data_IF_334640279699
#
_entry.id   IF_334640279699
#
_cell.length_a   1.000
_cell.length_b   1.000
_cell.length_c   1.000
_cell.angle_alpha   90.00
_cell.angle_beta   90.00
_cell.angle_gamma   90.00
#
_symmetry.space_group_name_H-M   'P 1'
#
loop_
_entity.id
_entity.type
_entity.pdbx_description
1 polymer ?
#
# COMPACT_ATOMS: atom_id res chain seq x y z
N UNK A 1 -36.35 47.71 35.30
CA UNK A 1 -34.98 48.47 34.76
C UNK A 1 -34.19 47.39 35.03
N UNK A 2 -33.84 46.40 34.54
CA UNK A 2 -34.30 45.50 33.94
C UNK A 2 -32.46 44.58 33.41
N UNK A 3 -32.28 43.56 33.70
CA UNK A 3 -31.25 43.20 34.14
C UNK A 3 -30.96 42.13 32.61
N UNK A 4 -30.92 42.96 31.58
CA UNK A 4 -31.49 42.23 30.07
C UNK A 4 -29.94 42.50 28.74
N UNK A 5 -28.96 43.06 29.70
CA UNK A 5 -27.88 43.00 29.05
C UNK A 5 -26.37 41.94 28.90
N UNK A 6 -26.35 41.01 30.18
CA UNK A 6 -25.46 40.33 30.30
C UNK A 6 -25.07 38.59 29.90
N UNK A 7 -26.30 38.81 29.29
CA UNK A 7 -26.67 36.89 28.94
C UNK A 7 -26.50 37.10 27.45
N UNK A 8 -26.02 37.92 26.52
CA UNK A 8 -26.07 37.95 25.08
C UNK A 8 -24.64 37.64 24.48
N UNK A 9 -23.62 37.31 25.24
CA UNK A 9 -22.44 36.96 24.24
C UNK A 9 -21.37 36.28 25.30
N UNK A 10 -21.71 35.52 25.11
CA UNK A 10 -20.88 33.90 25.59
C UNK A 10 -20.92 32.90 24.87
N UNK A 11 -20.43 32.53 23.81
CA UNK A 11 -20.01 31.16 23.36
C UNK A 11 -20.31 30.84 22.30
N UNK A 12 -21.09 31.74 20.64
CA UNK A 12 -20.74 30.72 19.83
C UNK A 12 -19.29 30.04 19.55
N UNK A 13 -18.88 29.17 20.48
CA UNK A 13 -17.69 28.32 19.39
C UNK A 13 -18.22 27.40 18.68
N UNK A 14 -17.15 27.67 17.93
CA UNK A 14 -17.28 26.67 16.42
C UNK A 14 -17.50 25.57 16.68
N UNK A 15 -18.66 24.74 16.53
CA UNK A 15 -19.39 23.64 16.22
C UNK A 15 -18.46 22.73 15.16
N UNK A 16 -16.92 23.07 15.43
CA UNK A 16 -16.33 22.00 14.71
C UNK A 16 -16.83 20.42 14.67
N UNK A 17 -17.06 19.86 13.18
CA UNK A 17 -17.41 18.27 13.29
C UNK A 17 -16.50 17.59 14.48
N UNK A 18 -17.42 17.11 15.39
CA UNK A 18 -16.44 15.99 16.34
C UNK A 18 -16.23 14.69 15.45
N UNK A 19 -14.84 14.65 14.61
CA UNK A 19 -14.76 13.05 14.50
C UNK A 19 -13.63 12.41 15.45
N UNK A 20 -14.42 11.13 15.86
CA UNK A 20 -13.94 10.79 16.84
C UNK A 20 -12.69 10.03 16.81
N UNK A 21 -11.47 10.31 17.35
CA UNK A 21 -9.89 9.38 17.37
C UNK A 21 -9.91 8.36 16.75
N UNK A 22 -11.02 7.49 16.44
CA UNK A 22 -11.06 6.22 15.78
C UNK A 22 -10.97 6.39 14.07
N UNK A 23 -11.91 7.35 13.83
CA UNK A 23 -12.17 7.98 12.18
C UNK A 23 -10.91 8.51 11.82
N UNK A 24 -10.48 9.75 12.96
CA UNK A 24 -8.67 9.88 12.59
C UNK A 24 -8.04 9.30 11.85
N UNK A 25 -7.46 8.12 12.67
CA UNK A 25 -7.09 6.57 12.85
C UNK A 25 -7.11 6.01 11.31
N UNK A 26 -8.26 5.59 11.56
CA UNK A 26 -9.06 5.11 10.01
C UNK A 26 -8.33 5.59 9.25
N UNK A 27 -9.22 6.88 8.46
CA UNK A 27 -8.68 7.42 7.49
C UNK A 27 -7.07 8.08 7.81
N UNK A 28 -6.64 7.95 8.22
CA UNK A 28 -4.66 8.57 8.31
C UNK A 28 -4.16 7.45 7.64
N UNK A 29 -4.44 5.88 8.31
CA UNK A 29 -3.75 4.45 7.81
C UNK A 29 -4.37 4.81 6.60
N UNK A 30 -5.70 4.67 6.38
CA UNK A 30 -6.66 3.84 5.25
C UNK A 30 -5.53 5.27 4.06
N UNK A 31 -5.01 6.44 3.84
CA UNK A 31 -4.78 7.15 3.32
C UNK A 31 -3.20 6.93 2.82
N UNK A 32 -2.56 6.46 4.14
CA UNK A 32 -1.11 5.89 3.99
C UNK A 32 -0.86 4.89 3.20
N UNK A 33 -1.55 3.23 3.74
CA UNK A 33 -1.72 1.76 3.22
C UNK A 33 -2.18 2.67 1.51
N UNK A 34 -3.24 3.45 1.41
CA UNK A 34 -3.33 3.23 -0.13
C UNK A 34 -2.14 3.98 -0.63
N UNK A 35 -2.06 4.66 -0.50
CA UNK A 35 -0.34 5.67 -1.46
C UNK A 35 0.50 4.26 -1.03
N UNK A 36 1.04 3.83 -0.36
CA UNK A 36 2.12 2.92 -0.35
C UNK A 36 1.20 1.66 -1.22
N UNK A 37 0.31 0.96 -1.22
CA UNK A 37 -0.54 -0.12 -2.51
C UNK A 37 -0.33 0.79 -3.38
N UNK A 38 -0.78 2.04 -4.05
CA UNK A 38 -0.56 2.03 -5.62
C UNK A 38 1.21 2.45 -5.51
N UNK A 39 2.04 2.67 -4.32
CA UNK A 39 3.31 2.61 -4.78
C UNK A 39 4.18 1.10 -5.13
N UNK A 40 3.37 0.04 -4.25
CA UNK A 40 3.78 -1.46 -4.54
C UNK A 40 3.07 -1.69 -6.16
N UNK A 41 1.95 -1.43 -6.21
CA UNK A 41 1.44 -1.86 -7.69
C UNK A 41 1.98 -1.51 -8.76
N UNK A 42 2.73 -0.54 -9.15
CA UNK A 42 3.67 0.30 -9.95
C UNK A 42 4.24 -0.38 -9.86
N UNK A 43 5.58 -0.27 -8.54
CA UNK A 43 6.74 -1.32 -8.82
C UNK A 43 6.75 -2.87 -9.10
N UNK A 44 5.83 -3.39 -8.66
CA UNK A 44 5.50 -5.01 -8.94
C UNK A 44 4.86 -4.89 -10.67
N UNK A 45 4.33 -4.13 -10.95
CA UNK A 45 3.77 -4.31 -12.84
C UNK A 45 5.14 -4.33 -13.51
N UNK A 46 6.16 -3.20 -12.93
CA UNK A 46 7.40 -2.89 -13.54
C UNK A 46 7.93 -4.51 -13.46
N UNK A 47 8.46 -4.66 -12.14
CA UNK A 47 8.92 -6.30 -12.02
C UNK A 47 8.50 -7.55 -12.69
N UNK A 48 6.99 -7.31 -13.04
CA UNK A 48 6.37 -8.55 -13.47
C UNK A 48 6.65 -8.55 -15.05
N UNK A 49 6.89 -6.93 -15.79
CA UNK A 49 6.63 -7.05 -16.88
C UNK A 49 8.23 -6.99 -17.58
N UNK A 50 9.05 -6.58 -16.68
CA UNK A 50 10.64 -7.16 -16.96
C UNK A 50 10.52 -8.29 -16.57
N UNK A 51 10.46 -9.08 -16.42
CA UNK A 51 10.26 -10.15 -15.99
C UNK A 51 9.93 -10.89 -17.29
N UNK A 52 9.05 -10.82 -17.41
CA UNK A 52 8.07 -11.57 -18.68
C UNK A 52 8.73 -11.23 -19.85
N UNK A 53 9.53 -9.82 -20.49
CA UNK A 53 10.26 -9.40 -21.48
C UNK A 53 11.35 -9.78 -21.39
N UNK A 54 12.30 -9.85 -20.22
CA UNK A 54 13.29 -11.20 -20.17
C UNK A 54 13.18 -12.51 -20.70
N UNK A 55 12.02 -13.21 -20.01
CA UNK A 55 11.78 -14.53 -20.58
C UNK A 55 11.52 -14.43 -22.63
N UNK A 56 10.75 -13.54 -22.47
CA UNK A 56 10.84 -13.90 -24.14
C UNK A 56 11.87 -13.63 -24.83
N UNK A 57 12.93 -12.59 -24.06
CA UNK A 57 13.90 -12.76 -24.95
C UNK A 57 15.23 -14.33 -24.70
N UNK A 58 15.03 -14.62 -24.06
CA UNK A 58 15.46 -15.96 -23.22
C UNK A 58 15.04 -16.98 -24.19
N UNK A 59 13.76 -16.92 -24.87
CA UNK A 59 13.09 -18.13 -25.43
C UNK A 59 13.36 -17.68 -27.38
N UNK A 60 13.65 -16.29 -27.45
CA UNK A 60 14.27 -15.95 -28.44
C UNK A 60 15.87 -16.39 -28.95
N UNK A 61 16.45 -16.27 -27.53
CA UNK A 61 17.91 -16.82 -27.65
C UNK A 61 18.12 -17.80 -28.14
N UNK A 62 17.11 -18.87 -27.25
CA UNK A 62 17.29 -20.26 -26.99
C UNK A 62 16.51 -21.18 -29.11
N UNK A 63 15.80 -20.26 -29.39
CA UNK A 63 15.68 -20.21 -30.60
C UNK A 63 16.36 -20.34 -31.84
N UNK A 64 17.05 -19.26 -31.94
CA UNK A 64 18.53 -18.44 -32.70
C UNK A 64 19.69 -19.46 -32.27
N UNK A 65 19.59 -20.15 -31.20
CA UNK A 65 20.97 -21.41 -30.97
C UNK A 65 20.96 -22.21 -31.33
N UNK A 66 19.08 -22.70 -31.24
CA UNK A 66 18.58 -23.90 -31.63
C UNK A 66 18.28 -24.35 -33.47
N UNK A 67 18.44 -23.08 -33.61
CA UNK A 67 18.62 -22.75 -35.56
C UNK A 67 19.94 -22.87 -35.78
N UNK A 68 20.44 -21.90 -35.69
CA UNK A 68 22.06 -21.50 -35.47
C UNK A 68 22.91 -22.68 -35.23
N UNK A 69 22.93 -23.68 -34.50
CA UNK A 69 23.44 -24.84 -34.49
C UNK A 69 23.03 -26.13 -35.72
N UNK A 70 22.01 -26.07 -36.26
CA UNK A 70 21.24 -27.28 -37.08
C UNK A 70 21.75 -26.24 -38.78
N UNK A 71 21.70 -25.47 -38.93
CA UNK A 71 22.10 -24.26 -40.38
C UNK A 71 23.25 -25.33 -41.40
N UNK A 72 22.62 -25.31 -42.25
CA UNK A 72 24.26 -25.90 -43.41
C UNK A 72 24.28 -24.93 -43.97
N UNK A 73 25.87 -24.44 -43.11
CA UNK A 73 26.40 -22.99 -43.63
C UNK A 73 27.48 -22.67 -45.23
N UNK A 74 27.47 -24.13 -45.41
CA UNK A 74 28.05 -24.39 -46.82
C UNK A 74 27.01 -24.00 -47.55
N UNK A 75 26.33 -24.78 -47.19
CA UNK A 75 24.88 -24.99 -48.11
C UNK A 75 24.24 -23.37 -48.30
N UNK A 76 24.43 -22.75 -47.54
CA UNK A 76 23.68 -21.51 -47.30
C UNK A 76 25.02 -19.95 -48.26
N UNK A 77 25.79 -19.99 -47.74
CA UNK A 77 26.92 -19.64 -48.88
C UNK A 77 27.34 -19.63 -50.44
N UNK A 78 26.45 -21.42 -50.56
CA UNK A 78 26.89 -21.54 -51.95
C UNK A 78 25.33 -21.43 -52.90
N UNK A 79 24.17 -21.45 -52.00
CA UNK A 79 22.97 -20.99 -52.69
C UNK A 79 23.46 -18.99 -52.66
N UNK A 80 23.71 -18.61 -51.59
CA UNK A 80 23.49 -16.79 -51.91
C UNK A 80 25.09 -16.75 -53.67
N UNK A 81 26.05 -17.30 -53.30
CA UNK A 81 26.95 -17.18 -54.41
C UNK A 81 26.44 -17.87 -55.56
N UNK A 82 25.37 -19.25 -55.99
CA UNK A 82 25.36 -19.00 -57.40
C UNK A 82 23.89 -19.44 -57.37
N UNK A 83 22.83 -19.17 -56.59
CA UNK A 83 20.96 -18.91 -57.04
C UNK A 83 20.97 -17.76 -57.42
N UNK A 84 19.92 -17.84 -58.19
CA UNK A 84 19.37 -16.94 -59.03
C UNK A 84 17.82 -16.35 -58.93
N UNK A 85 17.75 -15.06 -58.50
CA UNK A 85 16.39 -14.84 -58.77
C UNK A 85 15.39 -15.12 -59.62
N UNK A 86 14.32 -15.90 -59.38
CA UNK A 86 12.42 -16.11 -60.21
C UNK A 86 12.07 -14.79 -60.30
N UNK A 87 11.37 -14.89 -60.72
CA UNK A 87 10.20 -13.66 -61.52
C UNK A 87 9.32 -12.89 -60.22
N UNK A 88 9.14 -13.47 -58.95
CA UNK A 88 8.72 -12.94 -57.88
C UNK A 88 9.54 -12.62 -56.50
N UNK A 89 11.31 -12.52 -57.21
CA UNK A 89 11.58 -12.10 -56.52
C UNK A 89 12.35 -12.67 -55.09
N UNK A 90 11.97 -14.23 -55.29
CA UNK A 90 12.77 -15.68 -54.46
C UNK A 90 13.50 -16.33 -55.10
N UNK A 91 13.93 -17.62 -54.81
CA UNK A 91 14.38 -18.32 -56.13
C UNK A 91 13.99 -20.15 -55.62
N UNK A 92 14.15 -20.06 -57.38
CA UNK A 92 13.74 -21.51 -57.59
C UNK A 92 14.40 -22.51 -56.76
N UNK A 93 15.99 -22.38 -56.70
CA UNK A 93 16.79 -23.05 -56.19
C UNK A 93 16.61 -24.49 -55.31
N UNK A 94 16.51 -25.48 -55.64
CA UNK A 94 16.00 -26.67 -54.20
C UNK A 94 16.93 -26.30 -52.46
N UNK A 95 18.13 -25.66 -53.21
CA UNK A 95 18.55 -25.34 -51.47
C UNK A 95 17.71 -24.45 -50.67
N UNK A 96 17.05 -23.27 -51.50
CA UNK A 96 16.43 -22.40 -51.24
C UNK A 96 14.78 -22.68 -50.29
N UNK A 97 14.59 -23.12 -51.15
CA UNK A 97 13.65 -24.41 -50.81
C UNK A 97 13.46 -25.15 -49.38
N UNK A 98 15.10 -25.85 -49.47
CA UNK A 98 14.87 -27.12 -48.58
C UNK A 98 15.84 -26.21 -46.97
N UNK A 99 15.95 -24.56 -47.35
CA UNK A 99 15.92 -23.98 -46.42
C UNK A 99 14.77 -23.15 -45.86
N UNK A 100 13.74 -23.39 -46.86
CA UNK A 100 12.70 -22.62 -46.07
C UNK A 100 11.74 -23.51 -45.70
N UNK A 101 11.96 -25.03 -46.24
CA UNK A 101 11.40 -26.38 -45.71
C UNK A 101 11.96 -26.40 -44.00
N UNK A 102 13.52 -26.23 -43.80
CA UNK A 102 13.80 -25.99 -42.50
C UNK A 102 13.47 -24.95 -41.33
N UNK A 103 13.38 -23.59 -42.00
CA UNK A 103 12.41 -22.61 -41.22
C UNK A 103 10.70 -23.00 -40.45
N UNK A 104 11.06 -23.08 -41.59
CA UNK A 104 9.14 -23.77 -41.44
C UNK A 104 9.34 -25.22 -40.36
N UNK A 105 10.24 -25.81 -40.40
CA UNK A 105 10.07 -27.00 -39.01
C UNK A 105 10.23 -26.45 -37.82
N UNK A 106 11.18 -25.24 -37.52
CA UNK A 106 11.69 -24.47 -36.80
C UNK A 106 10.28 -23.64 -35.99
N UNK A 107 9.59 -23.35 -36.87
CA UNK A 107 8.68 -22.47 -36.94
C UNK A 107 7.51 -23.59 -35.98
N UNK A 108 7.38 -24.71 -36.37
CA UNK A 108 6.87 -25.68 -35.63
C UNK A 108 6.65 -25.76 -34.43
N UNK A 109 8.13 -25.70 -34.18
CA UNK A 109 8.48 -25.60 -32.80
C UNK A 109 8.23 -24.23 -32.21
N UNK A 110 8.69 -23.15 -32.31
CA UNK A 110 8.10 -22.15 -31.80
C UNK A 110 7.18 -21.07 -33.50
N UNK A 111 5.95 -20.86 -32.83
CA UNK A 111 5.10 -20.44 -33.45
C UNK A 111 4.93 -19.30 -33.86
N UNK A 112 5.40 -18.26 -32.75
CA UNK A 112 5.41 -16.75 -32.65
C UNK A 112 6.93 -16.66 -33.54
N UNK A 113 8.23 -17.42 -33.56
CA UNK A 113 9.03 -17.16 -34.50
C UNK A 113 9.03 -16.80 -36.11
N UNK A 114 9.52 -16.17 -36.55
CA UNK A 114 9.57 -15.39 -37.77
C UNK A 114 11.08 -15.64 -38.23
N UNK A 115 12.04 -16.60 -38.58
CA UNK A 115 13.32 -16.59 -38.83
C UNK A 115 13.99 -16.62 -40.22
N UNK A 116 14.66 -15.93 -40.27
CA UNK A 116 15.53 -15.30 -41.62
C UNK A 116 16.83 -15.32 -41.51
N UNK A 117 17.71 -15.81 -42.61
CA UNK A 117 18.95 -15.84 -42.57
C UNK A 117 19.23 -15.21 -44.04
N UNK A 118 20.98 -13.64 -43.43
CA UNK A 118 21.35 -13.04 -44.31
C UNK A 118 22.21 -13.35 -43.86
N UNK A 119 23.33 -12.74 -45.47
CA UNK A 119 24.84 -12.56 -45.22
C UNK A 119 25.58 -10.93 -45.37
N UNK A 120 26.51 -10.67 -44.89
CA UNK A 120 27.09 -9.13 -45.30
C UNK A 120 26.62 -8.33 -46.52
N UNK A 121 26.62 -7.76 -46.63
CA UNK A 121 26.02 -6.59 -47.95
C UNK A 121 27.56 -6.22 -48.33
N UNK A 122 27.54 -5.39 -49.58
CA UNK A 122 28.63 -4.81 -50.04
C UNK A 122 29.10 -3.25 -49.26
N UNK A 123 27.91 -2.54 -48.95
CA UNK A 123 28.25 -1.49 -48.39
C UNK A 123 27.52 -1.12 -46.84
N UNK A 124 28.21 -0.26 -46.08
CA UNK A 124 28.46 -0.15 -44.98
C UNK A 124 27.26 -0.17 -44.44
N UNK A 125 26.94 -1.11 -43.10
CA UNK A 125 25.01 -1.65 -42.45
C UNK A 125 24.32 -1.81 -44.01
N UNK A 126 24.61 -2.61 -44.93
CA UNK A 126 24.08 -3.15 -45.70
C UNK A 126 24.27 -4.82 -45.21
N UNK A 127 23.09 -5.77 -45.86
CA UNK A 127 22.80 -7.03 -45.65
C UNK A 127 22.20 -7.95 -47.20
N UNK A 128 22.66 -8.48 -47.41
CA UNK A 128 21.69 -9.55 -48.56
C UNK A 128 20.64 -10.30 -47.60
N UNK A 129 19.45 -10.17 -47.93
CA UNK A 129 18.89 -11.49 -47.30
C UNK A 129 19.09 -12.47 -48.36
N UNK A 130 18.92 -13.90 -47.51
CA UNK A 130 19.44 -15.13 -48.55
C UNK A 130 18.05 -15.74 -48.64
N UNK A 131 17.30 -15.98 -47.03
CA UNK A 131 16.25 -16.84 -46.95
C UNK A 131 15.34 -16.20 -46.06
N UNK A 132 13.78 -15.82 -46.41
CA UNK A 132 13.20 -15.33 -45.49
C UNK A 132 11.98 -15.85 -45.12
N UNK A 133 11.10 -16.65 -43.97
CA UNK A 133 10.47 -17.57 -43.95
C UNK A 133 8.72 -17.25 -44.47
N UNK A 134 9.13 -15.92 -44.05
CA UNK A 134 7.65 -14.71 -44.87
C UNK A 134 8.00 -15.17 -46.31
N UNK A 135 8.60 -15.26 -47.15
CA UNK A 135 8.30 -15.97 -48.04
C UNK A 135 7.19 -17.07 -48.78
N UNK A 136 6.85 -17.91 -47.81
CA UNK A 136 6.00 -18.81 -47.83
C UNK A 136 4.55 -18.37 -47.22
N UNK A 137 4.37 -16.80 -46.78
CA UNK A 137 3.33 -16.51 -45.97
C UNK A 137 2.79 -15.68 -46.92
N UNK A 138 3.70 -14.35 -46.92
CA UNK A 138 3.17 -13.23 -47.42
C UNK A 138 4.35 -12.54 -48.22
N UNK A 139 4.42 -12.58 -49.57
CA UNK A 139 5.73 -12.38 -49.91
C UNK A 139 5.99 -10.73 -50.26
N UNK A 140 4.67 -9.97 -49.54
CA UNK A 140 4.93 -8.50 -49.06
C UNK A 140 5.97 -7.91 -47.66
N UNK A 141 5.70 -9.46 -46.91
CA UNK A 141 6.28 -9.19 -45.55
C UNK A 141 7.73 -9.86 -45.29
N UNK A 142 8.12 -10.34 -46.66
CA UNK A 142 9.59 -10.60 -46.37
C UNK A 142 10.45 -9.75 -47.34
N UNK A 143 11.71 -10.16 -47.40
CA UNK A 143 12.72 -9.64 -48.01
C UNK A 143 12.95 -10.83 -49.31
N UNK A 144 12.95 -10.25 -50.41
CA UNK A 144 13.41 -10.91 -51.60
C UNK A 144 15.17 -11.66 -51.56
N UNK A 145 14.98 -12.94 -52.15
CA UNK A 145 16.40 -13.54 -52.38
C UNK A 145 17.79 -12.40 -53.23
N UNK A 146 18.25 -12.29 -52.16
CA UNK A 146 20.01 -11.32 -52.40
C UNK A 146 19.04 -10.04 -52.57
N UNK A 147 18.33 -9.37 -51.64
CA UNK A 147 17.68 -8.04 -51.83
C UNK A 147 18.66 -7.69 -50.54
N UNK A 148 19.47 -6.51 -50.95
CA UNK A 148 20.08 -5.55 -50.77
C UNK A 148 18.94 -4.60 -49.22
N UNK A 149 19.90 -4.84 -48.35
CA UNK A 149 18.92 -4.18 -46.89
C UNK A 149 19.72 -3.71 -46.58
N UNK A 150 19.94 -1.98 -46.67
CA UNK A 150 20.40 -0.92 -45.68
C UNK A 150 19.75 -0.88 -44.04
N UNK A 151 20.45 -1.11 -42.94
CA UNK A 151 19.77 -0.84 -42.02
C UNK A 151 19.97 0.39 -41.30
N UNK A 152 19.61 1.24 -40.52
CA UNK A 152 19.55 2.40 -39.56
C UNK A 152 19.89 2.15 -38.59
N UNK A 153 19.76 1.06 -38.02
CA UNK A 153 20.06 0.35 -36.60
C UNK A 153 21.16 0.26 -35.67
N UNK A 154 21.98 -0.46 -37.14
CA UNK A 154 23.33 -1.53 -36.26
C UNK A 154 22.64 -2.92 -36.34
N UNK A 155 21.52 -2.95 -35.58
CA UNK A 155 21.91 -4.40 -34.35
C UNK A 155 21.71 -5.48 -35.25
N UNK A 156 21.12 -5.81 -37.03
CA UNK A 156 20.98 -6.84 -37.91
C UNK A 156 22.52 -6.71 -38.35
N UNK A 157 23.27 -5.81 -39.07
CA UNK A 157 24.88 -5.93 -38.89
C UNK A 157 25.81 -6.46 -37.82
N UNK A 158 25.37 -5.65 -36.30
CA UNK A 158 26.15 -6.68 -35.46
C UNK A 158 25.80 -8.04 -35.07
N UNK A 159 24.46 -8.43 -35.84
CA UNK A 159 23.97 -10.12 -35.55
C UNK A 159 25.33 -10.81 -36.93
N UNK A 160 25.79 -9.78 -37.55
CA UNK A 160 26.99 -10.88 -38.32
C UNK A 160 28.22 -11.20 -37.78
N UNK A 161 28.50 -10.31 -36.09
CA UNK A 161 29.75 -10.31 -35.51
C UNK A 161 29.62 -11.04 -34.03
N UNK A 162 28.17 -10.77 -33.69
CA UNK A 162 27.73 -11.11 -32.12
C UNK A 162 26.60 -11.23 -31.71
N UNK A 163 25.76 -12.23 -30.85
CA UNK A 163 24.32 -12.24 -30.51
C UNK A 163 24.28 -10.76 -30.04
N UNK A 164 23.11 -10.80 -30.60
CA UNK A 164 22.76 -8.66 -29.91
C UNK A 164 21.11 -8.94 -30.24
N UNK A 165 20.21 -8.06 -29.42
CA UNK A 165 18.87 -7.87 -29.79
C UNK A 165 18.80 -6.47 -30.10
N UNK A 166 17.35 -6.37 -30.90
CA UNK A 166 16.96 -4.86 -30.95
C UNK A 166 16.47 -4.36 -29.37
N UNK A 167 17.63 -3.71 -29.22
CA UNK A 167 17.38 -2.49 -27.93
C UNK A 167 16.27 -1.73 -28.41
N UNK A 168 15.43 -0.98 -27.45
CA UNK A 168 13.89 -0.25 -27.70
C UNK A 168 14.39 1.24 -26.62
N UNK A 169 13.68 2.21 -26.44
CA UNK A 169 13.31 3.11 -26.13
C UNK A 169 13.28 2.98 -24.57
N UNK A 170 12.95 3.40 -23.26
CA UNK A 170 12.02 3.09 -22.18
C UNK A 170 10.80 3.43 -22.54
N UNK A 171 9.80 2.74 -22.10
CA UNK A 171 8.45 2.74 -22.61
C UNK A 171 8.35 4.32 -21.94
N UNK A 172 8.38 5.03 -20.87
CA UNK A 172 7.94 6.72 -21.14
C UNK A 172 8.95 7.53 -22.41
N UNK A 173 9.80 7.14 -22.66
CA UNK A 173 10.87 7.82 -24.08
C UNK A 173 9.99 7.45 -25.18
N UNK A 174 9.46 6.24 -25.62
CA UNK A 174 8.91 5.57 -26.38
C UNK A 174 7.63 6.38 -26.52
N UNK A 175 6.79 6.46 -25.77
CA UNK A 175 5.22 7.31 -25.34
C UNK A 175 5.67 8.71 -26.14
N UNK A 176 6.70 9.61 -25.52
CA UNK A 176 7.28 11.07 -25.69
C UNK A 176 8.06 11.01 -27.31
N UNK A 177 8.56 9.88 -27.79
CA UNK A 177 8.80 9.91 -29.07
C UNK A 177 7.81 9.66 -30.15
N UNK A 178 6.44 8.37 -30.01
CA UNK A 178 5.42 8.33 -30.25
C UNK A 178 4.43 9.39 -30.42
N UNK A 179 4.35 9.71 -29.31
CA UNK A 179 3.20 11.09 -29.10
C UNK A 179 3.99 12.22 -30.06
N UNK A 180 5.14 12.31 -30.14
CA UNK A 180 6.06 13.34 -31.17
C UNK A 180 5.61 13.14 -32.65
N UNK A 181 5.88 11.93 -32.99
CA UNK A 181 5.54 11.72 -34.21
C UNK A 181 4.35 11.86 -34.72
N UNK A 182 3.20 11.22 -33.85
CA UNK A 182 1.71 11.17 -34.13
C UNK A 182 0.94 12.67 -34.47
N UNK A 183 1.69 13.50 -33.87
CA UNK A 183 1.15 14.93 -33.53
C UNK A 183 1.96 16.32 -34.59
N UNK A 184 3.32 15.70 -34.51
CA UNK A 184 4.33 17.19 -35.18
C UNK A 184 4.70 16.92 -35.80
N UNK A 185 5.52 15.27 -36.54
CA UNK A 185 6.21 15.34 -36.86
C UNK A 185 5.76 15.95 -38.81
N UNK A 186 5.04 15.82 -39.47
CA UNK A 186 4.68 16.89 -40.41
C UNK A 186 4.38 17.92 -40.32
N UNK A 187 3.23 18.19 -38.87
CA UNK A 187 2.54 19.32 -39.00
C UNK A 187 3.77 20.79 -38.09
N UNK A 188 5.12 19.76 -37.30
CA UNK A 188 5.59 20.98 -36.76
C UNK A 188 7.15 20.40 -36.39
N UNK A 189 7.77 20.24 -37.40
CA UNK A 189 9.25 19.26 -37.69
C UNK A 189 9.83 19.49 -36.54
N UNK A 190 10.06 21.30 -36.29
CA UNK A 190 11.08 21.77 -35.21
C UNK A 190 10.17 21.10 -34.27
N UNK A 191 9.57 21.52 -33.71
CA UNK A 191 9.05 20.92 -32.30
C UNK A 191 9.23 19.22 -32.32
N UNK A 192 8.95 18.38 -33.49
CA UNK A 192 9.21 16.94 -33.63
C UNK A 192 10.77 17.04 -33.12
N UNK A 193 11.93 17.64 -33.98
CA UNK A 193 13.03 17.08 -33.44
C UNK A 193 13.50 17.85 -31.76
N UNK A 194 12.73 18.90 -31.63
CA UNK A 194 12.64 18.93 -29.88
C UNK A 194 12.52 17.74 -29.18
N UNK A 195 11.50 17.61 -29.33
CA UNK A 195 10.68 16.85 -27.95
C UNK A 195 11.82 14.91 -28.65
N UNK A 196 11.79 14.80 -29.69
CA UNK A 196 12.85 13.47 -30.17
C UNK A 196 13.32 13.59 -29.58
N UNK A 197 14.28 14.81 -29.51
CA UNK A 197 15.82 15.39 -29.38
C UNK A 197 15.84 15.23 -27.36
N UNK A 198 14.99 15.73 -26.96
CA UNK A 198 14.50 15.59 -25.38
C UNK A 198 14.39 14.16 -25.17
N UNK A 199 13.77 13.22 -25.64
CA UNK A 199 13.65 12.02 -25.78
C UNK A 199 15.06 11.10 -25.29
N UNK A 200 15.93 11.07 -26.50
CA UNK A 200 17.27 10.32 -26.64
C UNK A 200 18.12 11.42 -25.44
N UNK A 201 17.96 12.50 -25.12
CA UNK A 201 18.61 13.05 -24.05
C UNK A 201 18.72 12.47 -22.67
N UNK A 202 17.17 11.78 -22.26
CA UNK A 202 16.52 10.99 -20.75
C UNK A 202 17.14 9.80 -21.52
N UNK A 203 17.75 9.28 -22.56
CA UNK A 203 17.80 8.11 -22.79
C UNK A 203 19.87 8.24 -22.39
N UNK A 204 20.22 9.09 -22.93
CA UNK A 204 21.57 9.22 -22.69
C UNK A 204 22.38 9.57 -21.29
N UNK A 205 21.10 10.73 -20.93
CA UNK A 205 21.72 10.58 -19.53
C UNK A 205 21.42 9.64 -18.79
N UNK A 206 21.20 8.64 -18.46
CA UNK A 206 20.89 7.54 -17.84
C UNK A 206 19.70 7.69 -17.31
N UNK A 207 18.84 8.73 -17.35
CA UNK A 207 17.51 9.07 -16.29
C UNK A 207 16.60 7.98 -16.46
N UNK A 208 16.48 7.49 -18.21
CA UNK A 208 15.31 6.47 -18.68
C UNK A 208 16.46 5.70 -19.81
N UNK A 209 17.14 4.73 -19.17
CA UNK A 209 17.88 3.95 -20.10
C UNK A 209 17.03 3.42 -21.19
N UNK A 210 17.62 3.10 -22.44
CA UNK A 210 17.40 2.00 -22.77
C UNK A 210 16.85 0.16 -22.51
N UNK A 211 16.07 -0.36 -22.95
CA UNK A 211 15.74 -1.61 -22.67
C UNK A 211 16.80 -2.43 -23.48
N UNK A 212 17.41 -3.46 -23.24
CA UNK A 212 18.01 -3.99 -23.83
C UNK A 212 17.46 -4.84 -25.00
N UNK A 213 15.60 -4.94 -24.43
CA UNK A 213 15.10 -5.80 -25.65
C UNK A 213 13.40 -5.16 -25.47
N UNK A 214 12.80 -5.30 -26.58
CA UNK A 214 11.52 -4.95 -26.77
C UNK A 214 11.00 -4.68 -28.42
N UNK A 215 9.68 -4.01 -28.32
CA UNK A 215 8.97 -4.08 -29.89
C UNK A 215 9.24 -2.95 -30.36
N UNK A 216 9.68 -3.04 -31.67
CA UNK A 216 9.80 -1.83 -32.26
C UNK A 216 8.77 -2.12 -33.98
N UNK A 217 8.86 -0.62 -34.74
CA UNK A 217 8.04 -1.47 -36.02
C UNK A 217 9.41 -1.11 -37.34
N UNK A 218 8.86 -1.27 -38.50
CA UNK A 218 9.27 -1.27 -39.36
C UNK A 218 8.70 -1.24 -40.72
N UNK A 219 9.28 -1.42 -41.88
CA UNK A 219 8.23 -1.40 -43.02
C UNK A 219 7.72 -2.66 -43.28
N UNK A 220 7.85 -3.61 -42.46
CA UNK A 220 7.29 -5.04 -42.98
C UNK A 220 6.54 -5.45 -41.59
N UNK A 221 6.59 -4.69 -40.56
CA UNK A 221 5.35 -4.88 -39.26
C UNK A 221 5.89 -4.05 -37.67
N UNK A 222 5.55 -4.70 -36.54
CA UNK A 222 5.91 -4.46 -35.87
C UNK A 222 6.76 -6.01 -35.04
N UNK A 223 7.61 -5.72 -34.47
CA UNK A 223 8.70 -6.75 -34.41
C UNK A 223 9.43 -6.67 -32.92
N UNK A 224 9.45 -7.59 -32.35
CA UNK A 224 11.15 -7.47 -31.49
C UNK A 224 12.16 -8.59 -31.63
N UNK A 225 13.24 -8.56 -31.80
CA UNK A 225 13.78 -9.10 -32.66
C UNK A 225 15.59 -9.30 -32.21
N UNK A 226 15.78 -10.57 -32.18
CA UNK A 226 17.59 -11.12 -32.07
C UNK A 226 17.95 -11.17 -33.50
N UNK A 227 19.05 -11.48 -33.40
CA UNK A 227 20.07 -11.71 -34.27
C UNK A 227 21.42 -12.12 -33.73
N UNK A 228 21.87 -13.59 -34.26
CA UNK A 228 23.42 -14.43 -34.08
C UNK A 228 24.08 -14.78 -35.20
N UNK A 229 25.46 -14.31 -35.29
CA UNK A 229 26.05 -15.31 -36.35
C UNK A 229 26.08 -16.57 -36.55
N UNK A 230 25.94 -17.08 -37.86
CA UNK A 230 26.45 -18.27 -38.34
C UNK A 230 28.02 -18.43 -38.26
N UNK A 231 28.66 -19.41 -38.18
CA UNK A 231 29.77 -19.58 -37.64
C UNK A 231 30.40 -20.94 -38.74
N UNK A 232 31.33 -20.64 -39.64
CA UNK A 232 32.21 -21.77 -40.32
C UNK A 232 32.38 -23.10 -39.41
N UNK A 233 33.07 -23.84 -40.13
CA UNK A 233 33.76 -25.05 -39.67
C UNK A 233 35.25 -24.57 -39.02
N UNK A 234 35.53 -22.85 -39.78
CA UNK A 234 36.77 -22.50 -38.99
C UNK A 234 36.69 -21.75 -37.75
N UNK A 235 34.99 -21.40 -37.29
CA UNK A 235 34.63 -20.57 -36.20
C UNK A 235 34.91 -19.16 -36.98
N UNK A 236 34.77 -18.80 -37.95
CA UNK A 236 34.72 -17.73 -38.63
C UNK A 236 33.28 -17.02 -38.34
N UNK A 237 32.58 -16.07 -37.95
CA UNK A 237 31.37 -15.51 -38.84
C UNK A 237 31.21 -15.29 -40.01
N UNK A 238 30.35 -15.77 -40.67
CA UNK A 238 30.27 -15.67 -42.50
C UNK A 238 29.14 -15.55 -43.11
N UNK A 239 27.56 -15.95 -42.23
CA UNK A 239 26.23 -15.23 -42.61
C UNK A 239 25.36 -15.28 -41.09
N UNK A 240 24.17 -14.89 -40.79
CA UNK A 240 23.66 -14.75 -39.66
C UNK A 240 22.39 -14.93 -39.61
N UNK A 241 21.79 -15.41 -38.78
CA UNK A 241 19.97 -15.50 -38.45
C UNK A 241 19.77 -14.65 -38.27
N UNK A 242 18.54 -13.81 -38.41
CA UNK A 242 17.80 -12.88 -37.37
C UNK A 242 16.54 -13.94 -36.91
N UNK A 243 15.84 -13.74 -35.91
CA UNK A 243 14.56 -14.21 -35.26
C UNK A 243 13.62 -13.26 -35.07
N UNK A 244 12.43 -12.84 -35.27
CA UNK A 244 11.85 -12.07 -35.16
C UNK A 244 10.64 -12.24 -34.87
N UNK A 245 10.09 -12.04 -33.51
CA UNK A 245 8.83 -12.43 -32.42
C UNK A 245 7.88 -11.20 -33.06
N UNK A 246 6.47 -11.59 -33.58
CA UNK A 246 5.46 -10.06 -33.57
C UNK A 246 5.20 -9.45 -32.38
N UNK A 247 5.02 -8.06 -32.61
CA UNK A 247 4.83 -7.40 -31.70
C UNK A 247 3.77 -7.92 -30.66
N UNK A 248 2.81 -8.48 -31.58
CA UNK A 248 1.44 -8.38 -30.32
C UNK A 248 1.41 -9.77 -29.54
N UNK A 249 2.38 -10.24 -29.68
CA UNK A 249 2.82 -11.67 -29.14
C UNK A 249 2.94 -11.19 -27.81
N UNK A 250 4.57 -10.29 -27.94
CA UNK A 250 4.99 -9.44 -26.76
C UNK A 250 4.09 -8.90 -26.10
N UNK A 251 3.41 -8.22 -26.68
CA UNK A 251 2.06 -7.29 -26.24
C UNK A 251 1.19 -7.85 -25.47
N UNK A 252 0.69 -9.10 -26.19
CA UNK A 252 -0.02 -10.00 -25.12
C UNK A 252 0.35 -10.68 -23.73
N UNK A 253 1.18 -11.16 -23.89
CA UNK A 253 2.29 -11.65 -22.50
C UNK A 253 2.55 -10.68 -21.56
N UNK A 254 2.99 -9.10 -21.73
CA UNK A 254 2.65 -8.34 -21.43
C UNK A 254 1.82 -7.77 -20.47
N UNK A 255 0.94 -8.03 -21.64
CA UNK A 255 -0.91 -7.37 -20.57
C UNK A 255 -1.49 -8.35 -20.22
N UNK A 256 -1.56 -9.52 -20.40
CA UNK A 256 -1.84 -10.48 -19.38
C UNK A 256 -1.19 -10.73 -18.18
N UNK A 257 0.16 -10.44 -18.18
CA UNK A 257 1.31 -10.53 -17.14
C UNK A 257 1.11 -9.26 -15.99
N UNK A 258 0.54 -7.84 -16.56
CA UNK A 258 0.16 -6.88 -15.79
C UNK A 258 -1.39 -7.01 -15.45
N UNK A 259 -1.96 -7.46 -16.35
CA UNK A 259 -3.58 -7.93 -16.21
C UNK A 259 -3.75 -8.23 -14.70
N UNK A 260 -2.56 -10.01 -14.44
CA UNK A 260 -2.60 -10.70 -13.45
C UNK A 260 -2.56 -10.33 -12.10
N UNK A 261 -1.28 -9.05 -11.98
CA UNK A 261 -1.17 -8.68 -11.24
C UNK A 261 -1.76 -7.75 -10.55
N UNK A 262 -2.65 -6.76 -11.51
CA UNK A 262 -3.61 -5.75 -11.22
C UNK A 262 -4.65 -6.48 -10.68
N UNK A 263 -5.38 -7.72 -11.09
CA UNK A 263 -6.28 -8.35 -10.45
C UNK A 263 -5.77 -9.12 -8.75
N UNK A 264 -4.91 -9.61 -9.10
CA UNK A 264 -3.93 -10.01 -7.74
C UNK A 264 -4.15 -8.37 -6.66
N UNK A 265 -3.52 -7.28 -7.26
CA UNK A 265 -3.73 -6.00 -6.07
C UNK A 265 -5.65 -5.66 -6.04
N UNK A 266 -6.42 -6.06 -6.96
CA UNK A 266 -7.91 -5.60 -7.02
C UNK A 266 -8.54 -6.53 -5.98
N UNK A 267 -7.62 -7.70 -5.74
CA UNK A 267 -8.58 -8.59 -4.38
C UNK A 267 -7.81 -7.90 -3.31
N UNK A 268 -6.53 -8.39 -3.11
CA UNK A 268 -5.67 -7.94 -1.72
C UNK A 268 -6.32 -6.27 -1.18
N UNK A 269 -6.50 -5.42 -2.25
CA UNK A 269 -6.69 -4.20 -1.75
C UNK A 269 -8.23 -4.36 -0.38
N UNK A 270 -9.40 -4.81 -0.90
CA UNK A 270 -10.57 -5.31 -0.23
C UNK A 270 -10.02 -5.83 0.61
N UNK A 271 -9.16 -6.77 1.11
CA UNK A 271 -8.45 -7.75 2.28
C UNK A 271 -8.10 -7.01 3.00
N UNK A 272 -6.78 -6.04 2.69
CA UNK A 272 -6.07 -5.32 3.73
C UNK A 272 -7.20 -4.25 4.33
N UNK A 273 -8.04 -3.65 3.21
CA UNK A 273 -9.24 -2.77 4.17
C UNK A 273 -9.67 -3.57 5.01
N UNK A 274 -10.05 -4.67 4.84
CA UNK A 274 -10.91 -5.24 5.88
C UNK A 274 -10.54 -5.96 7.17
N UNK A 275 -8.82 -6.20 6.49
CA UNK A 275 -8.12 -6.51 8.14
C UNK A 275 -8.18 -5.39 8.88
N UNK A 276 -7.79 -3.83 7.98
CA UNK A 276 -7.63 -2.67 8.62
C UNK A 276 -9.08 -1.90 9.71
N UNK A 277 -10.10 -2.93 8.76
CA UNK A 277 -11.29 -2.31 9.93
C UNK A 277 -11.63 -3.06 10.84
N UNK A 278 -11.25 -4.80 10.77
CA UNK A 278 -11.21 -5.64 11.86
C UNK A 278 -10.74 -5.13 13.22
N UNK A 279 -8.78 -5.01 12.20
CA UNK A 279 -8.09 -4.30 13.45
C UNK A 279 -8.42 -3.19 14.32
N UNK A 280 -8.78 -2.02 13.58
CA UNK A 280 -9.44 -0.40 14.21
C UNK A 280 -10.66 -1.07 15.29
N UNK A 281 -11.57 -1.81 14.70
CA UNK A 281 -13.35 -2.19 15.81
C UNK A 281 -12.23 -2.97 16.73
N UNK A 282 -11.19 -4.22 16.44
CA UNK A 282 -11.10 -4.79 18.01
C UNK A 282 -10.74 -4.41 18.69
N UNK A 283 -9.16 -3.67 18.66
CA UNK A 283 -8.70 -2.55 19.30
C UNK A 283 -9.26 -1.55 19.97
N UNK A 284 -10.06 -0.38 19.35
CA UNK A 284 -10.39 0.23 19.67
C UNK A 284 -11.76 0.38 20.66
N UNK A 285 -12.60 -0.97 20.58
CA UNK A 285 -13.43 -0.78 21.29
C UNK A 285 -13.23 -1.17 22.57
N UNK A 286 -12.32 -1.73 23.32
CA UNK A 286 -12.33 -1.71 24.57
C UNK A 286 -11.70 -0.52 25.41
N UNK A 287 -10.73 0.33 24.76
CA UNK A 287 -10.12 1.47 24.82
C UNK A 287 -12.00 2.16 25.20
N UNK A 288 -12.75 2.54 24.43
CA UNK A 288 -13.63 2.98 24.41
C UNK A 288 -14.89 3.15 26.05
N UNK A 289 -14.55 1.72 25.83
CA UNK A 289 -15.66 1.02 27.17
C UNK A 289 -14.72 1.52 28.08
N UNK A 290 -13.43 1.10 28.71
CA UNK A 290 -12.19 1.71 29.93
C UNK A 290 -12.80 3.29 29.87
N UNK A 291 -12.70 4.28 28.95
CA UNK A 291 -12.54 5.49 29.41
C UNK A 291 -14.11 6.06 29.65
N UNK A 292 -15.20 5.05 28.96
CA UNK A 292 -16.58 5.36 29.54
C UNK A 292 -16.71 4.63 31.14
N UNK A 293 -16.29 3.90 31.63
CA UNK A 293 -16.33 3.33 32.60
C UNK A 293 -15.86 4.44 33.74
N UNK A 294 -14.34 5.11 32.86
CA UNK A 294 -13.89 6.02 34.24
C UNK A 294 -14.80 7.47 34.14
N UNK A 295 -15.01 7.95 32.84
CA UNK A 295 -16.35 8.77 33.17
C UNK A 295 -17.36 8.66 34.29
N UNK A 296 -17.95 7.61 34.04
CA UNK A 296 -19.23 7.11 35.05
C UNK A 296 -18.26 6.75 36.32
N UNK A 297 -17.39 6.78 36.75
CA UNK A 297 -16.47 6.68 38.10
C UNK A 297 -16.34 7.96 39.04
N UNK A 298 -15.94 9.12 37.95
CA UNK A 298 -15.96 10.13 38.23
C UNK A 298 -17.18 10.83 38.58
N UNK A 299 -18.14 10.26 38.78
CA UNK A 299 -19.81 11.00 38.11
C UNK A 299 -20.44 10.46 39.55
N UNK A 300 -19.53 9.64 40.53
CA UNK A 300 -19.53 8.49 41.82
C UNK A 300 -20.63 7.33 41.38
N UNK A 301 -21.07 6.88 40.17
CA UNK A 301 -21.51 5.69 39.39
C UNK A 301 -19.99 4.10 39.51
N UNK A 302 -20.01 3.80 40.69
CA UNK A 302 -18.89 2.29 41.13
C UNK A 302 -19.77 1.66 40.56
N UNK A 303 -20.51 0.96 39.85
CA UNK A 303 -21.16 -0.02 38.92
C UNK A 303 -20.73 -0.30 37.74
N UNK A 304 -19.67 -0.18 37.42
CA UNK A 304 -18.90 -0.38 35.80
C UNK A 304 -18.87 -1.68 36.33
N UNK A 305 -19.23 -2.49 35.58
CA UNK A 305 -18.51 -3.89 35.26
C UNK A 305 -17.16 -3.90 34.27
N UNK A 306 -15.96 -4.57 34.81
CA UNK A 306 -14.78 -4.53 34.01
C UNK A 306 -14.42 -6.11 33.54
N UNK A 307 -15.77 -7.14 33.63
CA UNK A 307 -15.37 -8.49 33.15
C UNK A 307 -15.08 -8.90 32.00
N UNK A 308 -16.00 -8.22 31.04
CA UNK A 308 -15.37 -8.64 29.59
C UNK A 308 -14.33 -7.68 29.33
N UNK A 309 -13.84 -7.07 29.79
CA UNK A 309 -12.39 -6.31 29.15
C UNK A 309 -11.09 -7.14 30.11
N UNK A 310 -11.69 -8.23 30.43
CA UNK A 310 -10.55 -8.89 31.15
C UNK A 310 -10.64 -10.66 30.65
N UNK A 311 -11.62 -10.57 29.46
CA UNK A 311 -11.40 -11.77 28.67
C UNK A 311 -10.55 -12.20 28.57
N UNK A 312 -10.26 -13.89 29.51
CA UNK A 312 -8.82 -14.64 29.68
C UNK A 312 -7.97 -15.14 28.48
N UNK A 313 -8.67 -14.87 27.35
CA UNK A 313 -8.37 -15.35 25.80
C UNK A 313 -7.21 -14.92 25.35
N UNK A 314 -7.45 -13.12 25.64
CA UNK A 314 -6.39 -12.49 25.22
C UNK A 314 -5.93 -11.59 26.49
N UNK A 315 -4.64 -11.56 27.18
CA UNK A 315 -4.08 -11.48 28.39
C UNK A 315 -3.14 -10.09 27.40
N UNK A 316 -4.26 -9.11 27.13
CA UNK A 316 -2.71 -8.14 26.11
C UNK A 316 -2.81 -6.97 27.46
N UNK A 317 -1.85 -5.93 26.97
CA UNK A 317 -1.65 -5.04 27.91
C UNK A 317 -2.95 -4.02 28.29
N UNK A 318 -4.47 -4.19 27.26
CA UNK A 318 -5.49 -3.45 27.76
C UNK A 318 -6.26 -3.92 28.92
N UNK A 319 -6.29 -5.65 29.14
CA UNK A 319 -6.72 -6.45 29.69
C UNK A 319 -5.95 -6.39 31.23
N UNK A 320 -4.69 -6.07 31.57
CA UNK A 320 -3.78 -5.46 32.49
C UNK A 320 -4.19 -3.85 32.97
N UNK A 321 -4.31 -3.73 31.84
CA UNK A 321 -4.71 -1.67 32.46
C UNK A 321 -6.34 -2.07 32.71
N UNK A 322 -7.38 -2.73 32.55
CA UNK A 322 -8.54 -2.87 32.98
C UNK A 322 -8.62 -3.29 34.20
N UNK A 323 -7.33 -4.12 34.93
CA UNK A 323 -7.66 -5.12 35.78
C UNK A 323 -7.00 -3.39 37.05
N UNK A 324 -5.43 -3.16 36.52
CA UNK A 324 -5.26 -1.97 37.29
C UNK A 324 -6.28 -0.84 37.48
N UNK A 325 -7.35 -0.71 36.54
CA UNK A 325 -8.75 0.21 36.52
C UNK A 325 -9.28 0.04 37.44
N UNK A 326 -9.84 -1.20 37.97
CA UNK A 326 -10.79 -2.31 38.92
C UNK A 326 -10.36 -1.73 39.99
N UNK A 327 -9.41 -1.95 40.13
CA UNK A 327 -8.55 -1.94 41.64
C UNK A 327 -8.37 -0.07 42.23
N UNK A 328 -8.45 0.40 41.37
CA UNK A 328 -8.51 1.77 41.89
C UNK A 328 -9.86 2.31 42.12
N UNK A 329 -10.71 1.71 41.01
CA UNK A 329 -12.46 2.30 41.35
C UNK A 329 -12.64 1.62 42.65
N UNK A 330 -12.89 0.45 42.68
CA UNK A 330 -12.75 0.22 44.13
C UNK A 330 -11.84 0.71 45.59
N UNK A 331 -10.53 0.87 45.47
CA UNK A 331 -10.20 1.93 46.46
C UNK A 331 -10.85 3.26 46.42
N UNK A 332 -11.35 3.91 45.32
CA UNK A 332 -12.51 5.54 45.30
C UNK A 332 -13.57 5.25 45.90
N UNK A 333 -13.99 4.63 45.62
CA UNK A 333 -15.33 3.89 46.38
C UNK A 333 -15.09 3.75 47.80
N UNK A 334 -14.41 2.76 48.01
CA UNK A 334 -14.09 2.82 49.71
C UNK A 334 -13.69 4.23 50.19
N UNK A 335 -13.01 4.83 49.77
CA UNK A 335 -12.75 6.31 50.27
C UNK A 335 -13.72 7.00 50.17
N UNK A 336 -14.28 7.11 49.25
CA UNK A 336 -15.63 8.07 49.40
C UNK A 336 -16.54 7.16 50.67
N UNK A 337 -16.96 5.91 50.26
CA UNK A 337 -17.88 5.73 51.59
C UNK A 337 -17.27 6.14 53.28
N UNK A 338 -15.60 5.97 53.13
CA UNK A 338 -15.42 5.98 54.63
C UNK A 338 -15.40 7.60 54.85
N UNK A 339 -15.18 8.41 53.76
CA UNK A 339 -15.22 10.24 53.93
C UNK A 339 -16.44 10.59 54.49
N UNK A 340 -18.01 9.50 53.68
CA UNK A 340 -19.09 10.05 53.62
C UNK A 340 -19.44 9.41 55.71
N UNK A 341 -18.62 8.55 56.15
CA UNK A 341 -19.38 7.54 57.23
C UNK A 341 -18.62 8.59 58.64
N UNK A 342 -17.00 9.57 58.19
CA UNK A 342 -16.88 10.19 58.89
C UNK A 342 -17.26 11.63 59.16
N UNK A 343 -17.59 12.23 57.97
CA UNK A 343 -18.44 13.39 57.79
C UNK A 343 -19.88 13.36 58.54
N UNK A 344 -20.31 12.62 58.66
CA UNK A 344 -21.57 11.84 59.21
C UNK A 344 -21.27 11.78 61.09
N UNK A 345 -20.51 10.95 61.07
CA UNK A 345 -20.00 11.07 62.81
C UNK A 345 -19.31 12.04 63.20
N UNK A 346 -18.92 13.15 62.44
CA UNK A 346 -18.50 14.77 63.18
C UNK A 346 -20.11 15.27 62.88
N UNK A 347 -20.95 15.17 62.25
CA UNK A 347 -22.05 16.17 62.13
C UNK A 347 -23.23 15.63 63.18
N UNK A 348 -22.61 14.25 63.70
CA UNK A 348 -23.15 13.71 65.18
C UNK A 348 -22.85 14.52 66.02
N UNK A 349 -21.54 14.35 66.27
CA UNK A 349 -20.65 14.85 67.24
C UNK A 349 -21.02 16.61 67.35
N UNK A 350 -20.84 17.10 66.06
CA UNK A 350 -21.54 18.33 66.19
C UNK A 350 -22.76 18.73 67.06
N UNK A 351 -23.41 17.77 66.30
CA UNK A 351 -24.87 18.38 66.68
C UNK A 351 -24.80 17.86 68.76
N UNK A 352 -24.77 17.05 69.10
CA UNK A 352 -24.33 17.06 70.18
C UNK A 352 -23.47 17.75 71.30
N UNK A 353 -22.38 18.46 70.68
CA UNK A 353 -21.90 19.51 71.33
C UNK A 353 -22.74 20.85 71.33
N UNK A 354 -23.37 20.74 69.99
CA UNK A 354 -24.04 22.23 70.21
C UNK A 354 -25.61 22.19 71.18
N UNK A 355 -26.11 21.00 71.12
CA UNK A 355 -26.87 20.17 72.01
C UNK A 355 -26.50 20.33 73.92
N UNK A 356 -25.36 19.96 73.93
CA UNK A 356 -24.78 20.23 75.24
C UNK A 356 -24.79 21.79 75.50
N UNK A 357 -24.26 22.78 74.45
CA UNK A 357 -24.11 23.94 74.76
C UNK A 357 -25.61 25.31 74.82
N UNK A 358 -26.80 24.24 73.99
CA UNK A 358 -28.20 24.93 73.97
C UNK A 358 -28.45 24.55 75.72
N UNK A 359 -28.41 23.43 75.80
CA UNK A 359 -28.89 23.24 77.59
C UNK A 359 -27.84 24.08 78.49
N UNK A 360 -26.34 24.04 78.70
CA UNK A 360 -26.24 24.62 79.30
C UNK A 360 -26.57 26.05 79.27
N UNK A 361 -26.76 27.19 77.83
CA UNK A 361 -27.36 28.02 78.12
C UNK A 361 -28.97 27.83 78.74
N UNK A 362 -29.61 27.05 78.67
CA UNK A 362 -30.80 26.70 79.51
C UNK A 362 -30.52 26.91 81.19
N UNK A 363 -29.62 25.89 81.37
CA UNK A 363 -28.89 25.72 82.77
C UNK A 363 -28.78 27.33 83.58
N UNK A 364 -27.90 27.95 82.31
CA UNK A 364 -27.21 29.43 83.47
C UNK A 364 -28.43 30.36 82.76
N UNK A 365 -29.72 30.05 82.31
CA UNK A 365 -31.06 31.24 82.24
C UNK A 365 -31.28 31.06 83.57
N UNK A 366 -32.27 32.54 83.65
CA UNK A 366 -33.00 33.06 84.93
C UNK A 366 -33.92 31.51 85.66
N UNK A 367 -34.48 30.92 84.48
CA UNK A 367 -35.40 29.87 84.83
C UNK A 367 -34.88 29.27 86.11
N UNK A 368 -33.56 28.86 85.97
CA UNK A 368 -32.91 27.64 86.45
C UNK A 368 -32.44 28.02 88.40
N UNK A 369 -32.02 29.64 88.16
CA UNK A 369 -32.21 30.44 89.50
C UNK A 369 -32.94 30.45 90.37
N UNK A 370 -34.30 30.58 89.42
CA UNK A 370 -35.88 30.82 90.21
C UNK A 370 -35.83 29.30 90.84
N UNK A 371 -35.50 28.22 90.09
CA UNK A 371 -36.13 27.10 90.43
C UNK A 371 -35.41 26.10 91.82
N UNK A 372 -34.02 26.77 92.26
CA UNK A 372 -33.24 26.61 93.30
C UNK A 372 -33.62 27.64 94.14
N UNK A 373 -34.05 28.98 93.90
CA UNK A 373 -34.71 29.87 95.09
C UNK A 373 -35.86 29.08 95.50
N UNK A 374 -36.51 28.31 94.74
CA UNK A 374 -38.22 27.99 95.47
C UNK A 374 -38.07 26.56 96.48
N UNK A 375 -36.92 25.72 95.59
CA UNK A 375 -36.55 24.73 96.67
C UNK A 375 -35.71 24.53 97.61
N UNK A 376 -35.40 26.21 97.90
CA UNK A 376 -34.56 26.63 99.00
C UNK A 376 -35.69 26.82 100.37
N UNK A 377 -36.43 27.78 99.64
CA UNK A 377 -37.45 28.21 100.22
C UNK A 377 -38.36 27.19 100.90
N UNK A 378 -38.93 25.85 100.44
CA UNK A 378 -39.03 24.69 100.84
C UNK A 378 -38.49 24.20 101.80
N UNK A 379 -36.86 23.79 102.21
CA UNK A 379 -36.31 23.59 102.47
C UNK A 379 -36.22 24.46 104.12
N UNK A 380 -36.51 25.75 104.04
CA UNK A 380 -36.01 26.76 105.60
C UNK A 380 -37.45 26.51 106.00
N UNK A 381 -38.81 26.26 105.34
CA UNK A 381 -40.11 25.96 105.10
C UNK A 381 -40.33 24.90 106.69
N UNK A 382 -39.74 23.74 106.31
CA UNK A 382 -39.27 22.17 106.97
C UNK A 382 -38.48 21.95 108.38
N UNK A 383 -37.80 23.53 108.73
CA UNK A 383 -36.68 23.55 109.52
C UNK A 383 -37.53 24.53 111.09
N UNK A 384 -38.47 25.09 110.45
CA UNK A 384 -39.65 25.90 111.69
C UNK A 384 -40.58 25.00 112.43
N UNK A 385 -41.24 23.90 112.01
CA UNK A 385 -41.95 22.96 112.90
C UNK A 385 -41.05 22.10 113.71
N UNK A 386 -40.87 22.42 114.72
CA UNK A 386 -40.37 21.06 115.98
C UNK A 386 -40.20 21.58 117.32
N UNK A 387 -40.69 22.67 117.87
CA UNK A 387 -40.29 22.90 119.06
C UNK A 387 -41.46 22.79 120.01
N UNK A 388 -41.65 22.54 121.38
CA UNK A 388 -42.40 22.24 122.26
C UNK A 388 -43.34 21.48 122.15
N UNK A 389 -42.96 20.55 123.56
CA UNK A 389 -44.22 20.94 124.98
C UNK A 389 -43.69 19.61 125.75
N UNK A 390 -43.52 19.80 127.08
CA UNK A 390 -42.94 19.93 128.65
C UNK A 390 -42.53 19.38 129.73
N UNK A 391 -41.92 19.10 130.49
CA UNK A 391 -41.96 18.70 131.77
C UNK A 391 -42.44 17.84 132.61
N UNK A 392 -42.40 17.06 133.61
CA UNK A 392 -42.48 16.89 134.77
C UNK A 392 -41.41 16.82 135.75
N UNK A 393 -40.19 17.38 136.71
CA UNK A 393 -40.85 17.04 138.48
C UNK A 393 -40.39 15.98 139.13
N UNK A 394 -39.37 15.70 139.84
CA UNK A 394 -38.85 15.99 141.05
C UNK A 394 -39.25 14.69 142.20
N UNK A 395 -38.68 13.71 142.32
CA UNK A 395 -38.02 13.41 143.92
C UNK A 395 -36.88 12.67 144.37
N UNK A 396 -37.02 13.23 145.35
CA UNK A 396 -35.90 12.92 146.54
C UNK A 396 -34.37 13.20 146.64
#
# INVERSE_FOLDING_TARGET
>A
MSDSQTAGQAKAIHAGRFVSIRWKVLIGFTVLFSIAFVIALLGFTDIAVTAATNQIQADLTQTMEGIAEQVDVDMLLELAATGEPNADGFSDDPRFIEFLDFLQANKTTEPDAWPYLYIKGEEENEIYAVVDLWARYDASSSFGFMEAYTTRSGFIIRGLTEQTYRAVDHPIVQDIKNYASQNFEESNPFLYEKITAFGTWLTDSGILPQREFGTYGDQFGRWASGYMPLLDDAGNPVAAIGVDFEADYVNDVRNEVSADVRTAFLIAYPVLLAIMVFITTVFTRPLRDLTAAAERTGEGDYTADFSNLRDQRLQDEIGVLAGVFEVMVGKVQKREQSLKAQVAQLKIEIDEVKKQSEVAEIVDSDFFRDLKSRATNLRTARRGEGESEPKPTDKS
#
